data_IF_592460000375
#
_entry.id   IF_592460000375
#
_cell.length_a   1.000
_cell.length_b   1.000
_cell.length_c   1.000
_cell.angle_alpha   90.00
_cell.angle_beta   90.00
_cell.angle_gamma   90.00
#
_symmetry.space_group_name_H-M   'P 1'
#
loop_
_entity.id
_entity.type
_entity.pdbx_description
1 polymer ?
#
# COMPACT_ATOMS: atom_id res chain seq x y z
N UNK A 1 32.71 -89.40 19.10
CA UNK A 1 32.62 -88.08 20.54
C UNK A 1 31.46 -88.40 20.30
N UNK A 2 29.91 -88.44 20.28
CA UNK A 2 29.42 -89.17 21.14
C UNK A 2 29.33 -88.07 22.57
N UNK A 3 28.54 -87.40 22.78
CA UNK A 3 27.06 -87.42 24.04
C UNK A 3 26.30 -86.26 23.80
N UNK A 4 25.52 -87.07 23.91
CA UNK A 4 23.36 -86.80 23.90
C UNK A 4 23.50 -86.16 25.65
N UNK A 5 22.58 -84.90 25.96
CA UNK A 5 21.51 -85.24 27.04
C UNK A 5 21.07 -84.09 27.03
N UNK A 6 19.98 -83.00 27.65
CA UNK A 6 18.53 -83.53 27.93
C UNK A 6 17.69 -82.85 27.40
N UNK A 7 16.42 -83.18 27.21
CA UNK A 7 14.62 -82.32 26.88
C UNK A 7 14.67 -82.18 28.54
N UNK A 8 13.19 -81.26 28.94
CA UNK A 8 12.15 -81.08 29.77
C UNK A 8 11.65 -79.57 29.39
N UNK A 9 10.39 -79.60 30.09
CA UNK A 9 9.36 -78.99 29.39
C UNK A 9 8.06 -78.25 29.90
N UNK A 10 8.42 -76.96 29.60
CA UNK A 10 7.63 -76.17 30.11
C UNK A 10 6.84 -75.12 29.04
N UNK A 11 6.84 -75.40 27.63
CA UNK A 11 5.91 -75.17 26.30
C UNK A 11 4.39 -75.80 26.74
N UNK A 12 3.80 -74.37 27.43
CA UNK A 12 2.15 -74.55 27.32
C UNK A 12 1.14 -73.52 28.23
N UNK A 13 1.83 -72.23 28.44
CA UNK A 13 1.46 -70.99 28.87
C UNK A 13 1.57 -69.01 28.60
N UNK A 14 2.00 -69.80 27.37
CA UNK A 14 1.99 -68.13 26.82
C UNK A 14 1.65 -67.52 25.66
N UNK A 15 0.99 -68.54 25.19
CA UNK A 15 0.34 -68.15 23.44
C UNK A 15 -0.76 -67.05 23.30
N UNK A 16 -1.53 -66.63 25.05
CA UNK A 16 -3.15 -65.67 24.66
C UNK A 16 -3.03 -64.45 25.16
N UNK A 17 -1.39 -64.37 25.99
CA UNK A 17 -1.61 -62.72 26.41
C UNK A 17 -0.76 -61.45 24.84
N UNK A 18 -0.32 -62.25 24.20
CA UNK A 18 -0.10 -61.32 23.25
C UNK A 18 -1.28 -60.65 22.00
N UNK A 19 -1.97 -61.23 21.95
CA UNK A 19 -3.03 -61.24 20.91
C UNK A 19 -4.56 -59.60 21.59
N UNK A 20 -4.17 -59.41 22.91
CA UNK A 20 -4.69 -58.46 23.31
C UNK A 20 -4.04 -56.90 23.73
N UNK A 21 -2.71 -56.92 23.34
CA UNK A 21 -2.13 -56.12 23.50
C UNK A 21 -1.95 -55.00 21.95
N UNK A 22 -1.95 -55.75 21.03
CA UNK A 22 -2.25 -54.69 19.55
C UNK A 22 -3.40 -54.30 18.91
N UNK A 23 -4.38 -54.41 19.78
CA UNK A 23 -5.66 -54.42 19.46
C UNK A 23 -6.59 -53.06 20.10
N UNK A 24 -5.51 -52.61 20.70
CA UNK A 24 -6.21 -51.06 21.48
C UNK A 24 -5.17 -49.74 20.83
N UNK A 25 -3.98 -49.95 20.45
CA UNK A 25 -3.34 -48.89 19.80
C UNK A 25 -4.25 -48.43 18.36
N UNK A 26 -4.94 -49.20 17.68
CA UNK A 26 -5.29 -48.73 16.19
C UNK A 26 -6.73 -48.02 16.43
N UNK A 27 -7.11 -47.83 17.59
CA UNK A 27 -8.24 -47.16 17.73
C UNK A 27 -8.11 -45.53 18.37
N UNK A 28 -7.17 -45.20 19.53
CA UNK A 28 -6.60 -44.05 19.54
C UNK A 28 -6.35 -43.41 18.25
N UNK A 29 -5.31 -43.89 17.60
CA UNK A 29 -5.18 -43.20 16.16
C UNK A 29 -6.59 -42.62 15.32
N UNK A 30 -7.65 -43.58 15.42
CA UNK A 30 -8.67 -43.30 14.85
C UNK A 30 -9.36 -42.27 15.12
N UNK A 31 -9.51 -42.11 16.86
CA UNK A 31 -10.38 -41.04 17.56
C UNK A 31 -8.88 -40.07 17.39
N UNK A 32 -7.99 -40.14 17.13
CA UNK A 32 -7.14 -38.27 16.88
C UNK A 32 -7.78 -37.87 15.22
N UNK A 33 -8.23 -38.63 14.42
CA UNK A 33 -8.37 -38.54 13.03
C UNK A 33 -9.83 -37.96 13.33
N UNK A 34 -11.07 -37.97 14.21
CA UNK A 34 -11.91 -37.36 14.12
C UNK A 34 -12.05 -36.18 15.04
N UNK A 35 -10.93 -35.95 15.68
CA UNK A 35 -10.93 -34.21 16.22
C UNK A 35 -10.76 -32.88 15.70
N UNK A 36 -10.94 -32.95 14.53
CA UNK A 36 -11.20 -31.74 13.87
C UNK A 36 -11.93 -31.79 12.84
N UNK A 37 -13.25 -32.05 13.31
CA UNK A 37 -14.51 -31.62 12.72
C UNK A 37 -15.33 -31.59 13.73
N UNK A 38 -15.17 -29.90 14.54
CA UNK A 38 -16.62 -29.27 15.05
C UNK A 38 -15.78 -28.28 15.81
N UNK A 39 -14.78 -27.49 15.01
CA UNK A 39 -14.94 -25.90 15.19
C UNK A 39 -16.24 -25.31 14.54
N UNK A 40 -17.41 -24.71 14.57
CA UNK A 40 -18.40 -24.42 13.91
C UNK A 40 -17.75 -22.68 13.60
N UNK A 41 -17.18 -22.54 12.16
CA UNK A 41 -18.03 -21.58 11.51
C UNK A 41 -17.89 -19.84 12.73
N UNK A 42 -16.32 -19.83 12.85
CA UNK A 42 -16.34 -18.01 13.61
C UNK A 42 -15.17 -17.93 13.61
N UNK A 43 -14.02 -18.58 12.74
CA UNK A 43 -12.57 -18.19 11.95
C UNK A 43 -12.54 -17.55 10.88
N UNK A 44 -13.23 -15.65 10.94
CA UNK A 44 -13.53 -14.79 10.11
C UNK A 44 -11.41 -15.27 9.40
N UNK A 45 -11.13 -15.54 8.64
CA UNK A 45 -9.75 -15.22 8.38
C UNK A 45 -9.65 -13.39 7.85
N UNK A 46 -9.41 -13.13 9.10
CA UNK A 46 -8.26 -11.56 9.09
C UNK A 46 -7.32 -11.74 8.45
N UNK A 47 -7.25 -12.24 7.01
CA UNK A 47 -6.60 -11.35 6.05
C UNK A 47 -6.19 -10.19 6.23
N UNK A 48 -5.00 -9.51 7.40
CA UNK A 48 -4.66 -8.49 7.36
C UNK A 48 -4.39 -8.03 5.97
N UNK A 49 -5.09 -7.82 5.18
CA UNK A 49 -4.99 -7.69 3.98
C UNK A 49 -4.50 -5.96 4.48
N UNK A 50 -2.91 -5.91 4.04
CA UNK A 50 -2.09 -4.16 4.23
C UNK A 50 -3.68 -3.56 2.69
N UNK A 51 -4.21 -2.24 3.33
CA UNK A 51 -5.44 -1.55 2.55
C UNK A 51 -4.33 -1.81 0.90
N UNK A 52 -5.03 -2.09 0.34
CA UNK A 52 -3.98 -1.89 -1.36
C UNK A 52 -4.41 -0.44 -1.05
N UNK A 53 -3.21 0.39 -1.72
CA UNK A 53 -3.63 2.07 -1.72
C UNK A 53 -4.33 1.76 -2.71
N UNK A 54 -5.33 2.29 -2.45
CA UNK A 54 -6.17 2.59 -3.82
C UNK A 54 -5.94 3.71 -4.38
N UNK A 55 -5.89 3.15 -5.80
CA UNK A 55 -4.81 4.10 -6.49
C UNK A 55 -6.04 5.54 -6.99
N UNK A 56 -5.35 6.61 -7.17
CA UNK A 56 -6.28 7.70 -7.00
C UNK A 56 -6.66 7.75 -8.57
N UNK A 57 -7.95 8.40 -9.03
CA UNK A 57 -8.73 8.68 -9.59
C UNK A 57 -7.65 10.03 -10.26
N UNK A 58 -7.58 9.83 -11.81
CA UNK A 58 -7.13 10.94 -12.52
C UNK A 58 -8.22 12.23 -12.77
N UNK A 59 -7.49 12.91 -13.14
CA UNK A 59 -8.36 14.09 -13.47
C UNK A 59 -8.98 14.07 -15.21
N UNK A 60 -9.52 13.89 -15.56
CA UNK A 60 -10.10 14.54 -16.98
C UNK A 60 -10.18 15.71 -17.76
N UNK A 61 -9.67 16.16 -18.99
CA UNK A 61 -9.79 17.41 -18.92
C UNK A 61 -10.95 17.58 -20.27
N UNK A 62 -12.00 18.55 -19.60
CA UNK A 62 -13.81 18.64 -19.56
C UNK A 62 -12.96 20.23 -20.05
N UNK A 63 -13.98 20.73 -20.85
CA UNK A 63 -13.69 22.18 -21.44
C UNK A 63 -15.01 22.95 -20.56
N UNK A 64 -14.46 23.74 -20.01
CA UNK A 64 -14.43 24.95 -19.18
C UNK A 64 -14.47 24.21 -17.90
N UNK A 65 -14.20 23.33 -17.38
CA UNK A 65 -13.72 22.84 -15.80
C UNK A 65 -12.10 23.19 -15.34
N UNK A 66 -12.13 24.11 -14.27
CA UNK A 66 -10.75 24.20 -13.29
C UNK A 66 -10.94 23.91 -12.41
N UNK A 67 -9.57 24.11 -11.53
CA UNK A 67 -9.51 23.89 -10.02
C UNK A 67 -8.96 24.94 -9.34
N UNK A 68 -9.02 25.30 -8.01
CA UNK A 68 -8.44 26.04 -7.04
C UNK A 68 -8.20 25.52 -6.36
N UNK A 69 -6.68 26.00 -5.97
CA UNK A 69 -6.52 25.20 -4.38
C UNK A 69 -6.38 26.73 -3.12
N UNK A 70 -6.80 27.10 -2.29
CA UNK A 70 -6.51 28.07 -1.79
C UNK A 70 -7.17 27.89 -0.51
N UNK A 71 -6.95 28.37 0.35
CA UNK A 71 -6.89 28.80 2.01
C UNK A 71 -5.60 28.14 3.04
N UNK A 72 -5.85 28.46 4.27
CA UNK A 72 -4.74 27.67 5.21
C UNK A 72 -5.89 26.71 5.67
N UNK A 73 -6.03 25.61 6.52
CA UNK A 73 -5.21 24.84 5.01
C UNK A 73 -6.20 25.23 3.97
N UNK A 74 -5.41 24.10 2.74
CA UNK A 74 -5.21 24.63 1.87
C UNK A 74 -6.40 23.14 1.31
N UNK A 75 -7.75 23.88 0.80
CA UNK A 75 -9.12 23.08 -0.07
C UNK A 75 -8.94 23.28 -1.51
N UNK A 76 -9.68 22.24 -1.90
CA UNK A 76 -9.82 21.94 -3.59
C UNK A 76 -11.48 22.66 -3.63
N UNK A 77 -11.37 23.48 -4.84
CA UNK A 77 -12.66 24.15 -5.41
C UNK A 77 -12.70 23.89 -7.20
N UNK A 78 -13.53 23.55 -7.47
CA UNK A 78 -14.38 22.78 -8.68
C UNK A 78 -14.64 24.32 -8.98
N UNK A 79 -13.97 25.19 -10.11
CA UNK A 79 -14.33 26.28 -11.06
C UNK A 79 -15.16 26.00 -12.42
N UNK A 80 -16.26 25.74 -12.19
CA UNK A 80 -17.01 25.88 -14.06
C UNK A 80 -16.90 27.42 -14.52
N UNK A 81 -15.36 27.78 -15.60
CA UNK A 81 -15.70 29.13 -16.28
C UNK A 81 -16.43 29.19 -17.23
N UNK A 82 -17.62 28.38 -17.84
CA UNK A 82 -18.30 28.36 -18.73
C UNK A 82 -20.01 29.25 -18.26
N UNK A 83 -20.07 28.67 -17.11
CA UNK A 83 -21.15 28.91 -16.27
C UNK A 83 -20.78 30.13 -14.98
N UNK A 84 -19.46 30.17 -15.45
CA UNK A 84 -19.09 31.31 -13.33
C UNK A 84 -19.19 30.85 -12.39
N UNK A 85 -19.23 29.71 -11.94
CA UNK A 85 -19.81 29.46 -11.13
C UNK A 85 -18.08 28.15 -10.21
N UNK A 86 -18.61 28.32 -8.87
CA UNK A 86 -17.34 27.80 -8.30
C UNK A 86 -18.19 26.54 -7.05
N UNK A 87 -17.66 26.02 -6.77
CA UNK A 87 -18.03 24.99 -5.64
C UNK A 87 -16.83 24.25 -4.97
N UNK A 88 -16.89 24.39 -3.84
CA UNK A 88 -15.88 24.00 -2.73
C UNK A 88 -15.83 22.26 -2.41
N UNK A 89 -15.22 21.54 -2.39
CA UNK A 89 -15.09 20.20 -3.00
C UNK A 89 -14.39 19.19 -1.46
N UNK A 90 -13.77 20.47 -0.76
CA UNK A 90 -12.75 20.01 0.47
C UNK A 90 -13.11 20.90 1.71
N UNK A 91 -13.30 20.39 2.89
CA UNK A 91 -13.37 21.72 3.93
C UNK A 91 -12.62 20.82 5.13
N UNK A 92 -11.60 22.14 5.35
CA UNK A 92 -10.50 21.30 6.57
C UNK A 92 -9.49 20.94 6.19
N UNK A 93 -8.80 21.12 4.55
CA UNK A 93 -8.03 21.07 3.78
C UNK A 93 -7.81 19.49 3.34
N UNK A 94 -6.54 19.57 2.48
CA UNK A 94 -6.61 18.07 1.29
C UNK A 94 -5.91 17.36 2.20
N UNK A 95 -4.65 18.01 3.56
CA UNK A 95 -3.82 17.14 4.45
C UNK A 95 -4.11 17.51 5.75
N UNK A 96 -5.15 17.71 6.22
CA UNK A 96 -5.56 18.22 7.52
C UNK A 96 -5.18 19.70 7.43
N UNK A 97 -4.34 19.64 8.68
CA UNK A 97 -3.36 21.23 8.55
C UNK A 97 -2.85 21.80 7.54
N UNK A 98 -2.16 21.21 6.51
CA UNK A 98 -1.07 21.45 5.85
C UNK A 98 -1.57 22.54 4.65
N UNK A 99 -0.61 23.37 4.33
CA UNK A 99 -0.46 24.57 3.38
C UNK A 99 -0.12 24.07 2.45
N UNK A 100 -0.54 24.15 0.63
CA UNK A 100 0.10 23.71 -0.58
C UNK A 100 0.38 24.63 -1.24
N UNK A 101 0.76 24.63 -1.93
CA UNK A 101 1.61 25.72 -2.79
C UNK A 101 2.46 25.34 -4.35
N UNK A 102 2.28 26.11 -4.78
CA UNK A 102 3.04 25.62 -5.97
C UNK A 102 2.70 24.92 -7.11
N UNK A 103 1.17 24.54 -6.94
CA UNK A 103 0.85 23.57 -7.79
C UNK A 103 1.11 23.57 -9.91
N UNK A 104 0.99 22.56 -9.97
CA UNK A 104 1.00 21.61 -11.09
C UNK A 104 0.42 21.04 -11.55
N UNK A 105 -0.57 20.79 -12.96
CA UNK A 105 -1.08 19.69 -13.76
C UNK A 105 -0.20 18.50 -14.56
N UNK A 106 -0.09 17.34 -14.22
CA UNK A 106 0.56 16.54 -15.04
C UNK A 106 0.27 15.89 -16.22
N UNK A 107 0.33 16.20 -17.34
CA UNK A 107 -0.67 15.54 -18.27
C UNK A 107 -0.61 14.07 -18.50
N UNK A 108 0.90 13.96 -18.31
CA UNK A 108 1.02 12.37 -18.51
C UNK A 108 0.44 11.48 -17.75
N UNK A 109 0.53 12.04 -16.38
CA UNK A 109 -0.40 10.63 -15.63
C UNK A 109 -1.61 11.02 -15.06
N UNK A 110 -2.55 12.44 -15.40
CA UNK A 110 -3.83 12.77 -15.48
C UNK A 110 -3.89 13.47 -13.78
N UNK A 111 -2.83 13.53 -12.88
CA UNK A 111 -2.58 14.27 -11.52
C UNK A 111 -1.85 15.79 -11.36
N UNK A 112 -2.94 16.35 -10.12
CA UNK A 112 -2.35 17.51 -9.80
C UNK A 112 -1.28 17.25 -8.56
N UNK A 113 -0.60 18.40 -9.03
CA UNK A 113 0.62 17.96 -8.15
C UNK A 113 1.05 19.27 -7.06
N UNK A 114 1.10 19.60 -5.96
CA UNK A 114 1.92 20.54 -5.38
C UNK A 114 2.40 20.78 -4.62
N UNK A 115 3.23 21.20 -3.81
CA UNK A 115 4.19 21.51 -2.81
C UNK A 115 3.77 21.86 -1.71
N UNK A 116 4.53 20.82 -0.21
CA UNK A 116 3.51 21.52 1.48
C UNK A 116 4.82 22.29 1.46
N UNK A 117 4.05 23.42 1.67
CA UNK A 117 4.66 24.83 2.42
C UNK A 117 5.82 24.49 3.79
N UNK A 118 6.90 24.55 4.16
CA UNK A 118 7.68 24.28 5.13
C UNK A 118 8.06 22.85 5.33
N UNK A 119 7.25 21.39 4.29
CA UNK A 119 7.41 20.33 4.66
C UNK A 119 9.22 19.82 2.89
N UNK A 120 9.69 18.97 2.93
CA UNK A 120 10.26 18.47 1.68
C UNK A 120 9.21 17.23 1.17
N UNK A 121 8.16 17.37 1.05
CA UNK A 121 6.87 16.88 0.64
C UNK A 121 6.44 17.35 -1.13
N UNK A 122 5.95 16.74 -2.05
CA UNK A 122 5.27 17.28 -2.77
C UNK A 122 4.06 16.46 -2.90
N UNK A 123 2.84 16.44 -3.13
CA UNK A 123 1.62 16.16 -3.01
C UNK A 123 1.20 15.60 -4.42
N UNK A 124 0.94 14.57 -4.28
CA UNK A 124 -0.41 14.13 -5.58
C UNK A 124 -1.64 14.25 -5.37
N UNK A 125 -2.87 14.75 -6.01
CA UNK A 125 -4.12 14.55 -5.64
C UNK A 125 -4.65 14.29 -7.01
N UNK A 126 -5.83 13.50 -6.52
CA UNK A 126 -6.65 12.71 -7.36
C UNK A 126 -8.05 13.44 -7.86
N UNK A 127 -8.64 13.24 -8.70
CA UNK A 127 -9.93 13.73 -8.87
C UNK A 127 -11.12 13.77 -8.04
N UNK A 128 -11.10 12.72 -7.10
CA UNK A 128 -11.45 12.53 -5.87
C UNK A 128 -11.68 13.61 -4.83
N UNK A 129 -10.30 14.38 -4.85
CA UNK A 129 -9.64 15.02 -3.78
C UNK A 129 -9.13 14.54 -2.55
N UNK A 130 -8.76 13.01 -3.39
CA UNK A 130 -7.67 12.63 -2.28
C UNK A 130 -6.23 13.03 -2.39
N UNK A 131 -5.42 13.20 -1.10
CA UNK A 131 -4.05 13.65 -1.33
C UNK A 131 -3.08 12.84 -0.89
N UNK A 132 -1.97 12.44 -1.51
CA UNK A 132 -0.77 12.00 -1.13
C UNK A 132 0.59 12.42 -1.02
N UNK A 133 1.29 12.15 -0.31
CA UNK A 133 2.88 13.33 -0.06
C UNK A 133 3.63 11.74 -0.46
N UNK A 134 4.92 12.45 -0.92
CA UNK A 134 5.77 11.73 -1.53
C UNK A 134 6.94 12.62 -0.99
N UNK A 135 8.19 12.11 -0.57
CA UNK A 135 9.15 13.14 0.46
C UNK A 135 10.23 13.16 -0.68
N UNK A 136 11.18 14.36 -0.65
CA UNK A 136 12.00 14.50 -2.00
C UNK A 136 13.65 15.58 -0.97
N UNK A 137 14.06 15.73 -1.89
CA UNK A 137 15.53 16.06 -1.21
C UNK A 137 15.90 17.68 -1.65
N UNK A 138 15.81 18.05 -0.69
CA UNK A 138 16.10 19.66 -1.15
C UNK A 138 17.60 19.66 -1.65
N UNK A 139 18.04 20.50 -2.86
CA UNK A 139 19.29 21.01 -3.23
C UNK A 139 19.31 21.81 -2.11
N UNK A 140 21.51 22.02 -1.91
CA UNK A 140 21.39 22.71 -0.85
C UNK A 140 21.49 24.58 -1.14
N UNK A 141 21.17 24.96 0.02
CA UNK A 141 20.45 26.49 -0.18
C UNK A 141 19.15 26.92 -0.53
N UNK A 142 18.63 25.76 -0.71
CA UNK A 142 16.93 25.64 -0.42
C UNK A 142 16.67 25.94 0.69
N UNK A 143 15.29 26.43 1.10
CA UNK A 143 14.45 26.08 1.99
C UNK A 143 12.96 25.68 1.66
N UNK A 144 12.12 25.07 2.51
CA UNK A 144 10.80 24.03 2.02
C UNK A 144 9.89 25.60 2.01
N UNK A 145 10.00 27.28 2.88
CA UNK A 145 8.91 27.52 2.90
C UNK A 145 8.74 29.26 1.32
N UNK A 146 9.94 28.49 0.42
CA UNK A 146 10.22 29.72 -0.61
C UNK A 146 9.58 29.03 -1.60
N UNK A 147 8.79 28.27 -1.98
CA UNK A 147 8.52 27.84 -3.17
C UNK A 147 6.84 28.55 -3.71
N UNK A 148 7.18 29.40 -4.88
CA UNK A 148 5.48 30.16 -4.96
C UNK A 148 5.39 30.09 -6.38
N UNK A 149 6.11 29.31 -7.43
CA UNK A 149 5.48 28.86 -8.47
C UNK A 149 6.19 27.00 -8.68
N UNK A 150 4.72 26.54 -9.45
CA UNK A 150 5.03 24.53 -9.57
C UNK A 150 4.72 24.74 -10.52
N UNK A 151 5.24 23.62 -11.56
CA UNK A 151 4.93 23.43 -13.02
C UNK A 151 5.28 21.99 -12.81
N UNK A 152 4.78 20.82 -13.84
CA UNK A 152 4.97 19.67 -14.54
C UNK A 152 5.46 19.57 -15.53
N UNK A 153 6.61 19.07 -15.83
CA UNK A 153 6.75 19.23 -17.48
C UNK A 153 6.79 17.23 -17.50
N UNK A 154 7.25 16.75 -18.40
CA UNK A 154 8.19 15.40 -18.80
C UNK A 154 9.53 15.69 -19.72
N UNK A 155 10.12 14.93 -18.51
CA UNK A 155 11.63 14.59 -19.18
C UNK A 155 11.71 13.91 -19.38
N UNK A 156 12.98 13.63 -20.76
CA UNK A 156 13.44 12.62 -21.61
C UNK A 156 14.48 11.94 -20.71
N UNK A 157 14.34 11.00 -19.55
CA UNK A 157 15.71 10.69 -19.66
C UNK A 157 16.24 9.20 -19.46
N UNK A 158 17.41 9.67 -20.40
CA UNK A 158 18.16 8.13 -20.71
C UNK A 158 19.02 7.45 -19.94
N UNK A 159 18.65 6.21 -19.60
CA UNK A 159 19.27 5.58 -18.73
C UNK A 159 20.73 5.47 -19.30
N UNK A 160 21.91 5.58 -18.57
CA UNK A 160 23.39 5.91 -18.64
C UNK A 160 23.78 4.35 -19.07
N UNK A 161 23.30 3.12 -18.40
CA UNK A 161 24.14 1.82 -19.05
C UNK A 161 23.32 1.25 -19.74
N UNK A 162 22.13 1.24 -20.49
CA UNK A 162 21.32 0.96 -21.07
C UNK A 162 20.81 1.46 -21.91
N UNK A 163 21.09 2.96 -22.17
CA UNK A 163 20.90 4.16 -23.18
C UNK A 163 18.82 4.09 -23.48
N UNK A 164 18.62 3.38 -23.13
CA UNK A 164 16.74 3.44 -22.56
C UNK A 164 16.56 4.84 -22.29
N UNK A 165 15.73 5.27 -23.43
CA UNK A 165 15.07 6.57 -22.77
C UNK A 165 13.55 6.79 -22.06
N UNK A 166 13.59 7.19 -20.95
CA UNK A 166 12.18 6.66 -20.05
C UNK A 166 11.83 8.12 -19.78
N UNK A 167 10.56 8.12 -20.30
CA UNK A 167 9.74 9.70 -20.13
C UNK A 167 9.11 9.74 -18.37
N UNK A 168 9.90 10.50 -18.40
CA UNK A 168 9.33 11.15 -16.39
C UNK A 168 8.75 12.41 -16.33
N UNK A 169 7.49 12.31 -15.76
CA UNK A 169 7.20 13.21 -14.94
C UNK A 169 8.21 14.36 -14.07
N UNK A 170 8.24 15.30 -14.16
CA UNK A 170 9.16 16.66 -13.52
C UNK A 170 8.33 17.71 -12.48
N UNK A 171 8.24 17.90 -11.49
CA UNK A 171 7.88 18.54 -10.97
C UNK A 171 9.11 19.96 -11.00
N UNK A 172 8.66 21.18 -11.22
CA UNK A 172 9.71 22.27 -11.25
C UNK A 172 9.34 23.30 -10.41
N UNK A 173 9.99 23.66 -8.85
CA UNK A 173 9.66 24.48 -8.18
C UNK A 173 10.46 25.52 -8.42
N UNK A 174 9.65 27.03 -7.91
CA UNK A 174 10.47 28.02 -8.67
C UNK A 174 10.70 28.82 -7.01
N UNK A 175 11.70 29.82 -6.94
CA UNK A 175 11.54 30.14 -5.77
C UNK A 175 11.17 32.09 -5.57
N UNK A 176 10.19 32.26 -4.82
CA UNK A 176 10.30 33.54 -4.60
C UNK A 176 11.27 34.48 -4.16
N UNK A 177 11.61 35.38 -4.78
CA UNK A 177 12.84 36.35 -4.68
C UNK A 177 12.47 37.00 -2.84
N UNK A 178 13.18 36.75 -2.23
CA UNK A 178 13.49 37.37 -0.93
C UNK A 178 13.24 38.98 -1.09
N UNK A 179 12.45 39.55 -0.88
CA UNK A 179 12.26 41.34 -0.89
C UNK A 179 13.82 41.18 0.26
#
# INVERSE_FOLDING_TARGET
MHAETVFSPAQHLRATVSNIFFKYNSLFDKLRALGNLLIASAGLLALGGTPAAQAQPTFTCTDGKSYLFQNSPTDAYEVNLAAGTTAQKTTGGLLGTANLNAFGYDQASGYIWGQENGQSNIVRIGSDYSAQRFAFTLPSGYNETTFVVGDVGTVTVTDAGTGVQTKKSTMYLTRGGSG
#
